data_IF_360718188548
#
_entry.id   IF_360718188548
#
_cell.length_a   1.000
_cell.length_b   1.000
_cell.length_c   1.000
_cell.angle_alpha   90.00
_cell.angle_beta   90.00
_cell.angle_gamma   90.00
#
_symmetry.space_group_name_H-M   'P 1'
#
loop_
_entity.id
_entity.type
_entity.pdbx_description
1 polymer ?
#
# COMPACT_ATOMS: atom_id res chain seq x y z
N UNK A 1 -9.57 -16.88 -1.74
CA UNK A 1 -8.93 -15.47 -2.02
C UNK A 1 -7.89 -16.01 -1.27
N UNK A 2 -6.45 -15.76 -1.62
CA UNK A 2 -5.16 -16.06 -0.90
C UNK A 2 -4.63 -15.33 -0.80
N UNK A 3 -4.66 -14.19 0.50
CA UNK A 3 -3.91 -13.25 0.88
C UNK A 3 -2.95 -13.37 1.24
N UNK A 4 -1.24 -12.24 0.35
CA UNK A 4 -0.13 -12.16 0.91
C UNK A 4 0.35 -11.07 1.80
N UNK A 5 1.38 -11.68 2.69
CA UNK A 5 1.74 -10.66 3.53
C UNK A 5 2.94 -10.08 3.50
N UNK A 6 3.33 -8.94 3.54
CA UNK A 6 5.03 -8.03 3.73
C UNK A 6 5.02 -6.75 4.29
N UNK A 7 6.32 -7.06 5.03
CA UNK A 7 6.62 -5.79 5.66
C UNK A 7 8.00 -4.98 4.38
N UNK A 8 7.40 -3.52 4.25
CA UNK A 8 8.45 -3.03 3.51
C UNK A 8 8.64 -1.07 3.59
N UNK A 9 9.05 -0.39 3.45
CA UNK A 9 8.87 0.82 3.57
C UNK A 9 8.32 1.57 2.48
N UNK A 10 7.43 2.51 2.56
CA UNK A 10 7.02 2.72 1.24
C UNK A 10 7.73 3.87 0.46
N UNK A 11 8.31 3.57 -0.54
CA UNK A 11 9.03 4.42 -0.88
C UNK A 11 8.78 5.68 -1.90
N UNK A 12 7.50 5.20 -2.86
CA UNK A 12 6.73 5.96 -3.72
C UNK A 12 5.77 5.97 -3.38
N UNK A 13 4.49 7.04 -3.52
CA UNK A 13 2.85 7.00 -3.96
C UNK A 13 3.21 7.77 -5.03
N UNK A 14 1.78 7.49 -5.71
CA UNK A 14 1.00 8.09 -6.70
C UNK A 14 -0.57 7.85 -6.78
N UNK A 15 -1.00 9.02 -7.70
CA UNK A 15 -2.60 8.69 -7.93
C UNK A 15 -2.67 8.58 -9.02
N UNK A 16 -3.58 7.69 -10.34
CA UNK A 16 -3.45 7.99 -11.64
C UNK A 16 -4.78 7.02 -11.48
N UNK A 17 -5.34 7.95 -12.54
CA UNK A 17 -7.27 7.39 -12.83
C UNK A 17 -7.80 7.54 -11.30
N UNK A 18 -7.34 8.15 -10.38
CA UNK A 18 -8.18 7.87 -9.12
C UNK A 18 -8.04 6.80 -8.39
N UNK A 19 -7.14 6.03 -9.08
CA UNK A 19 -6.28 4.78 -8.34
C UNK A 19 -5.15 5.38 -7.47
N UNK A 20 -4.79 4.98 -6.48
CA UNK A 20 -3.81 5.14 -4.99
C UNK A 20 -2.76 4.12 -5.29
N UNK A 21 -1.53 4.81 -5.90
CA UNK A 21 -0.45 3.44 -6.01
C UNK A 21 0.41 3.78 -5.20
N UNK A 22 1.28 2.43 -5.07
CA UNK A 22 1.89 2.41 -4.04
C UNK A 22 3.55 1.54 -4.13
N UNK A 23 4.61 2.28 -4.24
CA UNK A 23 5.52 1.53 -4.61
C UNK A 23 6.35 1.02 -3.34
N UNK A 24 6.93 0.20 -3.03
CA UNK A 24 7.57 -0.28 -2.11
C UNK A 24 8.80 -0.77 -1.71
N UNK A 25 9.55 -0.43 -1.10
CA UNK A 25 11.56 -0.32 -1.50
C UNK A 25 11.46 -2.15 -1.39
N UNK A 26 11.10 -2.63 -1.20
CA UNK A 26 11.11 -4.38 -1.39
C UNK A 26 10.54 -5.20 -2.20
N UNK A 27 9.71 -4.61 -2.95
CA UNK A 27 8.90 -5.02 -4.17
C UNK A 27 9.43 -4.25 -5.35
N UNK A 28 9.03 -5.08 -6.48
CA UNK A 28 8.80 -4.06 -7.87
C UNK A 28 7.46 -3.99 -8.70
N UNK A 29 7.08 -2.84 -8.62
CA UNK A 29 6.36 -2.55 -8.86
C UNK A 29 5.09 -1.57 -7.97
N UNK A 30 3.84 -1.36 -8.59
CA UNK A 30 3.35 -0.59 -7.73
C UNK A 30 2.16 -1.48 -7.11
N UNK A 31 1.31 -0.99 -6.04
CA UNK A 31 0.16 -1.83 -5.46
C UNK A 31 -0.95 -0.73 -5.08
N UNK A 32 -1.94 -1.53 -5.83
CA UNK A 32 -3.28 -0.57 -5.62
C UNK A 32 -4.00 -0.38 -4.41
N UNK A 33 -4.05 0.41 -4.13
CA UNK A 33 -5.55 0.87 -2.83
C UNK A 33 -6.82 0.82 -3.19
N UNK A 34 -7.46 -0.38 -3.43
CA UNK A 34 -9.12 -0.27 -4.05
C UNK A 34 -9.89 0.84 -2.56
N UNK A 35 -10.89 1.40 -2.99
CA UNK A 35 -11.92 2.26 -3.03
C UNK A 35 -12.44 1.58 -1.66
N UNK A 36 -11.54 0.82 -1.09
CA UNK A 36 -12.40 0.30 0.32
C UNK A 36 -13.07 1.12 1.55
N UNK A 37 -14.15 1.02 2.43
CA UNK A 37 -14.15 1.79 3.38
C UNK A 37 -12.98 2.46 4.20
N UNK A 38 -12.26 1.55 4.38
CA UNK A 38 -11.01 1.77 5.07
C UNK A 38 -9.92 2.71 4.56
N UNK A 39 -10.00 2.73 3.32
CA UNK A 39 -9.07 3.44 2.57
C UNK A 39 -8.23 4.57 2.93
N UNK A 40 -9.38 5.62 2.83
CA UNK A 40 -8.68 6.95 3.68
C UNK A 40 -7.99 6.98 4.67
N UNK A 41 -8.14 5.81 6.07
CA UNK A 41 -7.33 5.38 6.94
C UNK A 41 -6.06 5.14 6.51
N UNK A 42 -5.88 4.04 5.80
CA UNK A 42 -5.03 3.36 4.86
C UNK A 42 -4.06 4.48 4.36
N UNK A 43 -4.29 5.13 3.07
CA UNK A 43 -3.63 6.29 2.55
C UNK A 43 -2.94 6.88 3.58
N UNK A 44 -3.62 7.09 4.90
CA UNK A 44 -3.09 8.70 5.63
C UNK A 44 -1.71 7.61 6.30
N UNK A 45 -1.98 6.38 6.78
CA UNK A 45 -1.13 5.59 6.93
C UNK A 45 0.28 5.46 6.45
N UNK A 46 -0.18 5.52 5.17
CA UNK A 46 1.34 4.87 3.98
C UNK A 46 1.47 5.99 3.63
N UNK A 47 1.31 7.11 3.55
CA UNK A 47 1.47 9.05 3.48
C UNK A 47 2.58 9.21 4.95
N UNK A 48 2.06 8.70 5.62
CA UNK A 48 2.68 8.74 7.16
C UNK A 48 4.09 7.74 7.27
N UNK A 49 4.06 7.00 6.97
CA UNK A 49 4.74 5.91 6.66
C UNK A 49 6.09 6.31 5.88
N UNK A 50 5.80 6.90 4.64
CA UNK A 50 6.43 7.66 3.65
C UNK A 50 7.40 8.80 4.20
N UNK A 51 6.53 9.70 4.64
CA UNK A 51 6.98 10.98 5.30
C UNK A 51 8.12 10.44 6.12
N UNK A 52 7.87 9.14 7.53
CA UNK A 52 8.79 8.71 8.35
C UNK A 52 10.06 7.49 8.00
N UNK A 53 10.26 7.48 6.83
CA UNK A 53 10.75 6.36 6.36
C UNK A 53 10.56 5.20 6.84
N UNK A 54 9.60 4.70 7.17
CA UNK A 54 9.07 3.68 8.18
C UNK A 54 8.49 2.75 7.47
N UNK A 55 8.61 1.50 7.67
CA UNK A 55 8.18 -0.05 7.61
C UNK A 55 7.29 -0.03 7.66
N UNK A 56 6.01 -0.50 7.12
CA UNK A 56 4.78 -0.94 7.17
C UNK A 56 4.37 -2.54 6.62
N UNK A 57 3.76 -2.97 7.42
CA UNK A 57 3.38 -4.33 7.53
C UNK A 57 1.95 -4.18 6.31
N UNK A 58 1.88 -4.89 5.70
CA UNK A 58 0.23 -4.77 5.00
C UNK A 58 0.29 -6.32 4.34
N UNK A 59 -1.22 -6.52 3.83
CA UNK A 59 -1.42 -7.62 3.40
C UNK A 59 -2.13 -6.98 2.01
N UNK A 60 -2.28 -7.96 0.89
CA UNK A 60 -2.42 -8.00 -0.72
C UNK A 60 -2.86 -8.97 -1.35
N UNK A 61 -3.57 -8.64 -2.17
CA UNK A 61 -3.97 -10.38 -3.31
C UNK A 61 -3.06 -10.40 -4.55
N UNK A 62 -3.23 -11.64 -5.14
CA UNK A 62 -2.46 -11.49 -6.42
C UNK A 62 -2.16 -10.12 -7.20
N UNK A 63 -3.49 -9.83 -7.31
CA UNK A 63 -3.48 -8.77 -8.19
C UNK A 63 -3.09 -6.96 -7.82
N UNK A 64 -2.13 -7.52 -6.51
CA UNK A 64 -1.17 -6.65 -6.00
C UNK A 64 -2.02 -5.16 -5.31
N UNK A 65 -3.15 -5.63 -5.13
CA UNK A 65 -4.25 -4.63 -4.24
C UNK A 65 -3.83 -4.94 -3.02
N UNK A 66 -3.69 -3.82 -2.30
CA UNK A 66 -3.49 -3.54 -0.68
C UNK A 66 -4.75 -3.78 -0.07
N UNK A 67 -4.79 -4.59 0.60
CA UNK A 67 -6.55 -5.21 1.26
C UNK A 67 -6.06 -4.63 2.85
N UNK A 68 -5.09 -4.26 3.53
CA UNK A 68 -4.98 -3.86 4.79
C UNK A 68 -3.62 -3.82 5.27
N UNK A 69 -3.32 -3.00 6.22
CA UNK A 69 -2.43 -2.39 7.05
C UNK A 69 -2.64 -3.31 8.43
N UNK A 70 -1.24 -3.69 8.52
CA UNK A 70 -1.10 -4.66 10.00
C UNK A 70 -0.31 -4.18 11.07
#
# INVERSE_FOLDING_TARGET
>A
MQTLRSRSKVQRVREEDGEFLVAFALHDGYFSLPASPGAPEMREKILKAQQAEAEIAFEYDRDLNILRLL
#
